data_IF_178289240763
#
_entry.id   IF_178289240763
#
_cell.length_a   1.000
_cell.length_b   1.000
_cell.length_c   1.000
_cell.angle_alpha   90.00
_cell.angle_beta   90.00
_cell.angle_gamma   90.00
#
_symmetry.space_group_name_H-M   'P 1'
#
loop_
_entity.id
_entity.type
_entity.pdbx_description
1 polymer ?
#
# COMPACT_ATOMS: atom_id res chain seq x y z
N UNK A 1 -3.01 -9.01 22.85
CA UNK A 1 -3.93 -8.53 21.53
C UNK A 1 -4.41 -7.00 21.55
N UNK A 2 -3.64 -6.21 20.32
CA UNK A 2 -3.93 -4.50 21.16
C UNK A 2 -4.72 -4.38 20.75
N UNK A 3 -5.68 -3.20 21.39
CA UNK A 3 -6.87 -2.62 21.79
C UNK A 3 -6.47 -1.14 20.64
N UNK A 4 -5.72 -1.01 19.63
CA UNK A 4 -5.07 0.29 19.35
C UNK A 4 -6.15 0.91 18.62
N UNK A 5 -7.28 -0.29 17.74
CA UNK A 5 -8.10 -0.09 17.08
C UNK A 5 -9.75 0.67 18.03
N UNK A 6 -9.61 0.64 19.30
CA UNK A 6 -10.83 1.56 19.94
C UNK A 6 -10.50 2.67 20.19
N UNK A 7 -9.60 3.38 20.41
CA UNK A 7 -9.67 5.21 20.56
C UNK A 7 -10.52 5.63 19.93
N UNK A 8 -11.41 6.21 20.17
CA UNK A 8 -12.62 7.41 19.91
C UNK A 8 -12.44 8.81 19.20
N UNK A 9 -10.92 9.35 19.08
CA UNK A 9 -10.57 10.42 18.52
C UNK A 9 -9.45 10.34 17.26
N UNK A 10 -10.43 9.26 15.71
CA UNK A 10 -9.69 9.02 14.71
C UNK A 10 -10.13 9.95 13.62
N UNK A 11 -8.71 10.76 13.19
CA UNK A 11 -8.97 11.36 11.49
C UNK A 11 -8.95 10.61 10.59
N UNK A 12 -9.22 9.96 9.66
CA UNK A 12 -8.36 9.41 8.55
C UNK A 12 -8.46 10.15 7.04
N UNK A 13 -7.31 10.15 6.72
CA UNK A 13 -7.34 10.66 5.69
C UNK A 13 -7.25 9.82 4.08
N UNK A 14 -7.90 10.08 3.45
CA UNK A 14 -7.90 8.96 2.32
C UNK A 14 -7.65 9.54 1.18
N UNK A 15 -6.56 9.11 0.69
CA UNK A 15 -5.84 9.63 -0.67
C UNK A 15 -6.51 8.76 -2.14
N UNK A 16 -6.87 9.13 -3.05
CA UNK A 16 -7.12 8.48 -4.65
C UNK A 16 -8.17 8.36 -4.74
N UNK A 17 -9.37 8.91 -3.61
CA UNK A 17 -10.80 8.73 -3.77
C UNK A 17 -11.55 10.14 -3.86
N UNK A 18 -12.49 10.49 -4.76
CA UNK A 18 -13.56 11.72 -4.59
C UNK A 18 -13.90 11.95 -3.05
N UNK A 19 -13.98 13.14 -2.90
CA UNK A 19 -14.96 14.10 -1.66
C UNK A 19 -16.01 13.21 -1.41
N UNK A 20 -17.09 12.83 -2.37
CA UNK A 20 -18.00 12.37 -2.61
C UNK A 20 -17.84 10.93 -1.55
N UNK A 21 -16.74 10.15 -2.29
CA UNK A 21 -16.66 8.44 -1.42
C UNK A 21 -16.39 8.08 -0.03
N UNK A 22 -15.21 9.50 0.23
CA UNK A 22 -14.87 9.63 1.69
C UNK A 22 -16.06 10.27 2.64
N UNK A 23 -16.74 10.82 1.99
CA UNK A 23 -17.95 11.67 3.11
C UNK A 23 -18.51 10.22 3.47
N UNK A 24 -18.93 9.26 2.38
CA UNK A 24 -19.93 7.90 2.72
C UNK A 24 -19.15 7.03 3.32
N UNK A 25 -17.82 6.65 3.44
CA UNK A 25 -17.17 5.97 4.22
C UNK A 25 -17.21 6.79 5.87
N UNK A 26 -17.17 8.00 5.54
CA UNK A 26 -17.15 8.43 6.85
C UNK A 26 -18.79 8.23 7.94
N UNK A 27 -19.56 8.10 7.27
CA UNK A 27 -21.01 7.57 7.60
C UNK A 27 -21.30 6.55 7.99
N UNK A 28 -20.44 5.27 7.13
CA UNK A 28 -20.54 4.08 7.57
C UNK A 28 -19.66 3.60 9.02
N UNK A 29 -18.60 4.27 8.86
CA UNK A 29 -17.68 4.35 10.02
C UNK A 29 -17.70 4.89 11.50
N UNK A 30 -18.95 3.90 11.66
CA UNK A 30 -19.37 3.73 12.73
C UNK A 30 -18.48 4.43 14.67
N UNK A 31 -17.30 4.30 13.84
CA UNK A 31 -15.86 4.84 15.16
C UNK A 31 -14.93 6.09 14.15
N UNK A 32 -15.57 6.48 13.43
CA UNK A 32 -14.40 6.98 12.35
C UNK A 32 -14.54 8.47 13.10
N UNK A 33 -14.20 9.59 13.65
CA UNK A 33 -14.90 11.28 13.76
C UNK A 33 -14.50 11.80 12.44
N UNK A 34 -13.56 12.06 11.94
CA UNK A 34 -13.39 12.63 10.53
C UNK A 34 -12.63 11.62 9.42
N UNK A 35 -13.49 12.87 8.81
CA UNK A 35 -12.45 11.32 7.23
C UNK A 35 -12.08 12.89 6.00
N UNK A 36 -10.80 12.72 5.89
CA UNK A 36 -10.62 13.84 4.53
C UNK A 36 -9.87 13.21 2.78
N UNK A 37 -10.83 13.51 2.32
CA UNK A 37 -10.51 13.03 1.01
C UNK A 37 -8.86 14.23 0.67
N UNK A 38 -7.73 13.49 0.33
CA UNK A 38 -6.34 14.62 -0.04
C UNK A 38 -6.23 13.97 -1.26
N UNK A 39 -6.30 15.08 -2.25
CA UNK A 39 -5.38 14.78 -3.48
C UNK A 39 -4.19 13.79 -4.05
N UNK A 40 -3.70 13.11 -4.00
CA UNK A 40 -2.49 11.87 -4.27
C UNK A 40 -2.65 11.22 -5.33
N UNK A 41 -2.07 11.72 -6.42
CA UNK A 41 -1.47 10.98 -7.96
C UNK A 41 -0.45 9.93 -7.21
N UNK A 42 -0.37 8.48 -7.43
CA UNK A 42 0.72 7.57 -7.34
C UNK A 42 1.47 7.57 -8.80
N UNK A 43 0.55 8.15 -9.73
CA UNK A 43 1.69 8.10 -11.18
C UNK A 43 2.71 9.18 -11.12
N UNK A 44 2.98 10.43 -10.10
CA UNK A 44 3.60 11.10 -10.25
C UNK A 44 4.50 11.88 -8.85
N UNK A 45 6.02 11.46 -8.75
CA UNK A 45 6.71 11.71 -7.47
C UNK A 45 6.40 13.12 -7.40
N UNK A 46 5.51 14.41 -8.21
CA UNK A 46 6.20 15.60 -7.60
C UNK A 46 4.31 15.36 -6.76
N UNK A 47 3.10 15.01 -7.17
CA UNK A 47 2.17 14.61 -6.89
C UNK A 47 2.36 14.48 -5.13
N UNK A 48 3.20 13.07 -5.31
CA UNK A 48 3.60 12.70 -4.03
C UNK A 48 4.31 13.30 -2.93
N UNK A 49 5.34 14.66 -3.54
CA UNK A 49 6.11 15.13 -2.78
C UNK A 49 5.27 16.26 -2.04
N UNK A 50 4.16 17.15 -3.04
CA UNK A 50 3.36 18.04 -2.75
C UNK A 50 2.26 17.45 -1.85
N UNK A 51 1.71 16.42 -1.53
CA UNK A 51 0.87 15.76 -0.41
C UNK A 51 1.57 15.66 0.62
N UNK A 52 3.05 15.25 0.50
CA UNK A 52 3.84 14.68 1.71
C UNK A 52 4.09 16.16 2.65
N UNK A 53 4.20 17.23 1.81
CA UNK A 53 5.00 18.59 2.60
C UNK A 53 3.63 19.00 2.81
N UNK A 54 1.97 19.16 2.77
CA UNK A 54 1.23 19.17 2.98
C UNK A 54 0.44 18.55 4.37
N UNK A 55 1.22 17.11 4.34
CA UNK A 55 0.90 16.49 5.48
C UNK A 55 1.51 17.31 6.44
N UNK A 56 2.82 17.24 6.13
CA UNK A 56 4.09 17.85 7.44
C UNK A 56 3.75 19.00 7.86
N UNK A 57 2.84 19.72 7.16
CA UNK A 57 2.29 21.51 7.21
C UNK A 57 1.16 21.45 8.25
N UNK A 58 0.16 20.58 7.72
CA UNK A 58 -1.08 20.53 8.19
C UNK A 58 -1.26 19.37 9.41
N UNK A 59 -0.63 18.64 9.80
CA UNK A 59 -1.15 17.54 10.57
C UNK A 59 0.06 17.33 11.55
N UNK A 60 0.00 17.30 12.70
CA UNK A 60 1.02 16.93 14.13
C UNK A 60 1.51 15.72 14.16
N UNK A 61 0.55 14.72 13.85
CA UNK A 61 0.96 13.14 13.62
C UNK A 61 0.37 12.04 12.61
N UNK A 62 0.92 11.52 12.49
CA UNK A 62 0.77 10.14 11.68
C UNK A 62 0.92 8.72 12.37
N UNK A 63 -0.26 8.07 12.90
CA UNK A 63 0.10 6.92 13.08
C UNK A 63 -0.26 6.04 12.93
N UNK A 64 -0.52 5.91 11.74
CA UNK A 64 -1.30 4.91 11.16
C UNK A 64 -0.85 5.41 9.48
N UNK A 65 -0.31 4.77 8.28
CA UNK A 65 0.24 5.03 7.02
C UNK A 65 -0.10 3.48 6.03
N UNK A 66 -0.95 3.50 5.50
CA UNK A 66 -1.54 2.29 4.80
C UNK A 66 -1.20 2.36 3.12
N UNK A 67 -0.18 1.72 2.42
CA UNK A 67 0.13 1.14 1.33
C UNK A 67 -0.79 0.31 0.70
N UNK A 68 -2.07 0.96 0.16
CA UNK A 68 -2.99 -0.05 -0.16
C UNK A 68 -3.28 0.15 -1.93
N UNK A 69 -3.35 1.34 -2.39
CA UNK A 69 -3.41 1.74 -3.65
C UNK A 69 -2.61 0.69 -4.49
N UNK A 70 -3.43 0.54 -5.39
CA UNK A 70 -2.69 -0.33 -6.78
C UNK A 70 -3.09 -0.53 -7.57
N UNK A 71 -2.55 -1.27 -9.23
CA UNK A 71 -3.41 -1.59 -10.22
C UNK A 71 -2.63 -3.14 -10.44
N UNK A 72 -3.59 -3.61 -11.54
CA UNK A 72 -3.64 -4.70 -11.42
C UNK A 72 -3.48 -5.55 -13.24
N UNK A 73 -2.57 -6.24 -13.39
CA UNK A 73 -2.05 -6.69 -14.76
C UNK A 73 -3.15 -5.39 -15.98
N UNK A 74 -2.23 -4.29 -15.81
CA UNK A 74 -2.65 -3.41 -16.87
C UNK A 74 -1.90 -3.87 -18.06
N UNK A 75 -1.76 -3.17 -19.57
CA UNK A 75 -1.14 -2.94 -20.35
C UNK A 75 -0.08 -2.22 -19.93
N UNK A 76 1.34 -2.46 -20.73
CA UNK A 76 2.47 -1.80 -20.47
C UNK A 76 2.26 -0.74 -20.56
N UNK A 77 2.01 0.41 -19.70
CA UNK A 77 2.06 1.71 -19.81
C UNK A 77 3.58 2.07 -18.97
N UNK A 78 4.02 3.59 -18.26
CA UNK A 78 4.59 4.24 -17.94
C UNK A 78 3.72 5.10 -16.66
N UNK A 79 4.83 5.31 -15.73
CA UNK A 79 4.07 6.79 -14.75
C UNK A 79 4.64 7.68 -15.57
N UNK A 80 4.11 9.11 -14.88
CA UNK A 80 4.79 9.98 -15.41
C UNK A 80 6.26 10.36 -15.35
N UNK A 81 6.97 9.56 -14.31
CA UNK A 81 8.41 9.34 -14.07
C UNK A 81 8.90 8.42 -14.72
N UNK A 82 8.29 7.93 -15.56
CA UNK A 82 8.44 6.63 -16.78
C UNK A 82 9.25 4.90 -16.09
N UNK A 83 8.60 5.07 -14.90
CA UNK A 83 8.44 3.73 -14.39
C UNK A 83 7.15 2.68 -14.75
N UNK A 84 7.56 1.69 -15.13
CA UNK A 84 6.69 0.66 -15.06
C UNK A 84 5.52 0.81 -14.68
N UNK A 85 4.15 1.09 -14.78
CA UNK A 85 3.21 1.30 -14.28
C UNK A 85 2.95 0.25 -12.78
N UNK A 86 3.05 -0.70 -13.12
CA UNK A 86 2.28 -1.71 -11.77
C UNK A 86 4.00 -1.58 -10.77
N UNK A 87 5.42 -1.48 -11.22
CA UNK A 87 6.34 -1.56 -10.39
C UNK A 87 6.08 0.09 -10.05
N UNK A 88 6.21 0.96 -10.81
CA UNK A 88 5.92 2.55 -9.86
C UNK A 88 4.33 2.40 -8.34
N UNK A 89 3.34 2.25 -9.13
CA UNK A 89 2.04 2.60 -8.54
C UNK A 89 2.40 1.68 -7.23
N UNK A 90 2.39 0.56 -7.51
CA UNK A 90 2.12 -0.64 -6.06
C UNK A 90 3.41 -0.47 -5.04
N UNK A 91 4.82 -0.02 -5.83
CA UNK A 91 5.92 0.00 -5.01
C UNK A 91 6.47 1.19 -4.68
N UNK A 92 6.96 2.22 -6.17
CA UNK A 92 8.13 2.74 -6.01
C UNK A 92 7.42 3.63 -5.19
N UNK A 93 6.16 4.30 -5.46
CA UNK A 93 5.55 5.34 -5.33
C UNK A 93 4.92 5.16 -3.68
N UNK A 94 4.65 3.98 -3.08
CA UNK A 94 4.78 3.40 -1.67
C UNK A 94 6.12 3.81 -0.79
N UNK A 95 7.13 3.73 -1.51
CA UNK A 95 8.56 3.75 -1.05
C UNK A 95 8.67 5.01 -1.09
N UNK A 96 8.43 5.76 -1.74
CA UNK A 96 8.87 7.13 -1.52
C UNK A 96 7.40 8.09 -0.66
N UNK A 97 6.48 7.73 -0.56
CA UNK A 97 5.65 8.13 0.22
C UNK A 97 6.29 8.08 1.44
N UNK A 98 6.18 6.58 2.13
CA UNK A 98 6.60 5.92 3.25
C UNK A 98 7.88 6.84 3.75
N UNK A 99 9.02 6.79 2.94
CA UNK A 99 10.25 7.80 3.26
C UNK A 99 9.67 9.05 3.66
N UNK A 100 9.29 9.98 3.00
CA UNK A 100 8.48 11.04 3.06
C UNK A 100 7.95 11.32 4.24
N UNK A 101 7.16 10.41 4.42
CA UNK A 101 6.86 10.22 6.05
C UNK A 101 6.85 9.69 7.35
N UNK A 102 8.46 9.20 7.13
CA UNK A 102 8.82 8.62 8.00
C UNK A 102 9.34 8.93 9.08
N UNK A 103 9.81 10.20 9.10
CA UNK A 103 10.36 11.00 10.74
C UNK A 103 9.28 11.27 11.43
N UNK A 104 8.14 11.93 10.41
CA UNK A 104 7.03 12.08 11.55
C UNK A 104 6.31 11.13 11.94
N UNK A 105 5.98 9.88 11.31
CA UNK A 105 5.97 8.27 11.86
C UNK A 105 6.53 8.41 12.64
N UNK A 106 8.18 8.38 12.88
CA UNK A 106 8.99 8.06 14.08
C UNK A 106 8.74 9.18 15.43
N UNK A 107 8.46 10.68 14.96
CA UNK A 107 7.65 11.47 16.14
C UNK A 107 6.60 11.24 16.62
N UNK A 108 5.55 10.38 15.76
CA UNK A 108 4.61 10.32 16.19
C UNK A 108 3.73 8.63 17.10
N UNK A 109 4.86 8.14 17.52
CA UNK A 109 5.87 6.99 17.84
C UNK A 109 4.62 6.28 19.45
N UNK A 110 3.62 5.40 19.47
CA UNK A 110 3.93 4.29 18.61
C UNK A 110 3.05 4.46 17.35
N UNK A 111 3.73 3.99 16.29
CA UNK A 111 3.11 4.51 15.02
C UNK A 111 3.33 3.07 14.32
N UNK A 112 2.23 2.76 13.15
CA UNK A 112 2.40 1.77 12.42
C UNK A 112 2.70 1.93 10.67
N UNK A 113 2.93 0.99 10.05
CA UNK A 113 3.26 1.21 8.50
C UNK A 113 2.82 -0.37 7.80
N UNK A 114 1.45 -0.43 6.87
CA UNK A 114 1.00 -1.25 6.42
C UNK A 114 1.09 -1.79 4.66
N UNK A 115 1.88 -2.10 4.51
CA UNK A 115 2.08 -2.70 3.12
C UNK A 115 0.92 -3.49 2.55
N UNK A 116 -0.07 -3.84 1.45
CA UNK A 116 -0.42 -4.18 0.90
C UNK A 116 -0.19 -5.17 -0.40
N UNK A 117 0.43 -6.32 0.17
CA UNK A 117 0.62 -6.98 -0.85
C UNK A 117 -0.44 -8.07 -1.24
N UNK A 118 -0.32 -9.24 -1.78
CA UNK A 118 -1.00 -10.17 -2.54
C UNK A 118 -0.27 -11.77 -2.46
N UNK A 119 -1.15 -13.15 -2.72
CA UNK A 119 -0.31 -13.99 -3.05
C UNK A 119 0.25 -13.82 -4.05
N UNK A 120 0.30 -13.34 -5.70
CA UNK A 120 0.78 -13.34 -6.25
C UNK A 120 2.48 -12.86 -5.99
N UNK A 121 2.93 -12.42 -4.66
CA UNK A 121 4.28 -12.60 -4.44
C UNK A 121 4.70 -13.53 -4.13
N UNK A 122 4.31 -14.51 -3.48
CA UNK A 122 4.78 -16.35 -3.66
C UNK A 122 5.75 -16.67 -4.80
N UNK A 123 5.02 -16.39 -6.19
CA UNK A 123 5.61 -16.90 -7.47
C UNK A 123 6.11 -15.37 -7.83
N UNK A 124 6.47 -14.56 -7.69
CA UNK A 124 7.08 -12.69 -7.65
C UNK A 124 8.82 -13.48 -7.84
N UNK A 125 9.24 -12.87 -9.08
CA UNK A 125 10.85 -12.35 -9.11
C UNK A 125 11.50 -10.86 -9.28
N UNK A 126 12.41 -10.70 -8.61
CA UNK A 126 12.79 -9.17 -8.61
C UNK A 126 13.68 -9.77 -9.93
N UNK A 127 13.81 -8.65 -11.24
CA UNK A 127 14.77 -8.63 -12.03
C UNK A 127 15.46 -7.18 -11.76
N UNK A 128 16.58 -7.71 -10.71
CA UNK A 128 17.22 -6.29 -10.36
C UNK A 128 17.84 -5.59 -11.89
N UNK A 129 18.19 -6.37 -12.96
CA UNK A 129 18.63 -5.65 -13.91
C UNK A 129 17.68 -4.77 -15.31
N UNK A 130 16.46 -5.23 -15.10
CA UNK A 130 15.49 -4.83 -15.61
C UNK A 130 14.04 -4.89 -15.03
N UNK A 131 14.18 -4.21 -13.92
CA UNK A 131 12.67 -3.58 -12.88
C UNK A 131 11.41 -2.87 -14.09
N UNK A 132 12.19 -1.91 -14.78
CA UNK A 132 11.15 -1.19 -15.89
C UNK A 132 10.76 -2.14 -17.20
N UNK A 133 10.70 -2.94 -17.16
CA UNK A 133 10.58 -4.00 -18.47
C UNK A 133 10.77 -3.68 -19.62
N UNK A 134 11.57 -3.34 -19.84
CA UNK A 134 12.53 -2.31 -20.77
C UNK A 134 12.74 -3.28 -22.19
N UNK A 135 13.69 -4.37 -21.98
CA UNK A 135 14.84 -4.69 -22.57
C UNK A 135 13.87 -6.65 -23.12
N UNK A 136 12.95 -6.75 -22.33
CA UNK A 136 11.90 -8.23 -22.36
C UNK A 136 10.69 -7.95 -23.08
N UNK A 137 9.93 -9.02 -23.58
CA UNK A 137 8.47 -8.60 -23.65
C UNK A 137 7.98 -8.41 -22.46
N UNK A 138 6.51 -7.43 -22.52
CA UNK A 138 6.15 -7.34 -21.05
C UNK A 138 5.26 -8.55 -20.54
N UNK A 139 5.13 -9.18 -19.27
CA UNK A 139 4.16 -10.09 -19.12
C UNK A 139 3.20 -9.18 -17.94
N UNK A 140 1.83 -8.83 -17.81
CA UNK A 140 1.16 -8.35 -16.97
C UNK A 140 0.93 -8.90 -15.97
N UNK A 141 0.98 -9.79 -15.60
CA UNK A 141 0.59 -10.89 -14.27
C UNK A 141 2.20 -10.99 -13.66
N UNK A 142 3.48 -11.98 -14.43
CA UNK A 142 4.75 -11.39 -13.80
C UNK A 142 5.12 -9.73 -13.07
N UNK A 143 5.13 -9.00 -13.52
CA UNK A 143 5.34 -7.49 -13.46
C UNK A 143 4.21 -7.51 -12.34
N UNK A 144 3.24 -7.64 -11.89
CA UNK A 144 2.24 -7.51 -10.83
C UNK A 144 2.80 -8.45 -9.75
N UNK A 145 3.34 -9.68 -9.90
CA UNK A 145 3.87 -10.48 -9.25
C UNK A 145 5.52 -9.75 -8.77
N UNK A 146 6.30 -9.63 -9.59
CA UNK A 146 7.15 -8.41 -8.75
C UNK A 146 6.96 -7.28 -8.13
N UNK A 147 6.26 -6.44 -8.53
CA UNK A 147 5.55 -5.47 -7.55
C UNK A 147 4.78 -5.66 -5.73
N UNK A 148 4.65 -7.27 -5.68
CA UNK A 148 3.77 -7.37 -4.64
C UNK A 148 4.93 -7.85 -3.44
N UNK A 149 5.67 -8.52 -4.79
CA UNK A 149 7.42 -9.35 -4.08
C UNK A 149 7.62 -8.05 -3.93
N UNK A 150 7.97 -6.85 -3.87
CA UNK A 150 8.58 -5.81 -4.03
C UNK A 150 8.28 -5.09 -2.54
N UNK A 151 6.93 -5.34 -2.37
CA UNK A 151 5.69 -4.76 -0.91
C UNK A 151 6.39 -6.04 0.32
N UNK A 152 6.72 -7.07 -0.20
CA UNK A 152 7.26 -7.98 1.29
C UNK A 152 9.07 -7.87 1.71
N UNK A 153 9.55 -7.53 0.42
CA UNK A 153 10.84 -6.90 0.86
C UNK A 153 11.16 -5.89 1.18
N UNK A 154 10.73 -5.11 0.89
CA UNK A 154 10.50 -3.40 1.39
C UNK A 154 9.92 -3.51 3.03
N UNK A 155 8.98 -3.82 3.20
CA UNK A 155 8.50 -4.85 4.56
C UNK A 155 9.54 -4.77 5.78
N UNK A 156 10.02 -5.68 4.65
CA UNK A 156 11.39 -6.90 5.59
C UNK A 156 12.56 -5.67 6.06
N UNK A 157 12.77 -4.82 4.80
CA UNK A 157 13.66 -3.90 5.07
C UNK A 157 13.47 -2.84 5.95
N UNK A 158 12.27 -2.23 6.18
CA UNK A 158 12.05 -1.36 6.80
C UNK A 158 12.09 -2.12 7.99
N UNK A 159 11.75 -2.70 8.49
CA UNK A 159 11.79 -4.03 9.97
C UNK A 159 13.10 -3.75 10.55
N UNK A 160 14.20 -4.34 9.85
CA UNK A 160 15.50 -3.98 9.52
C UNK A 160 16.05 -2.66 10.48
N UNK A 161 15.63 -1.64 9.84
CA UNK A 161 16.20 -0.26 9.62
C UNK A 161 15.43 -0.02 10.89
N UNK A 162 14.33 -0.29 11.52
CA UNK A 162 13.15 0.97 12.39
C UNK A 162 13.61 0.01 14.03
N UNK A 163 14.58 -0.98 14.42
CA UNK A 163 14.86 -0.83 15.79
C UNK A 163 14.88 0.64 16.68
N UNK A 164 14.39 0.51 17.53
CA UNK A 164 14.35 1.59 18.91
C UNK A 164 13.25 2.81 18.32
N UNK A 165 12.72 2.95 17.18
CA UNK A 165 11.90 4.08 16.65
C UNK A 165 10.88 4.22 17.67
N UNK A 166 10.07 2.88 17.73
CA UNK A 166 8.45 2.58 18.42
C UNK A 166 7.81 2.58 16.97
N UNK A 167 8.25 2.41 15.51
CA UNK A 167 7.63 2.18 14.34
C UNK A 167 7.61 0.54 14.20
N UNK A 168 6.54 0.30 14.00
CA UNK A 168 6.25 -0.91 13.24
C UNK A 168 5.93 -1.36 11.90
N UNK A 169 6.29 -2.16 11.22
CA UNK A 169 6.16 -2.42 10.03
C UNK A 169 5.48 -3.71 9.41
N UNK A 170 4.35 -3.80 8.73
CA UNK A 170 4.01 -5.18 8.38
C UNK A 170 3.07 -5.37 6.96
N UNK A 171 3.42 -6.61 6.49
CA UNK A 171 2.86 -6.59 5.23
C UNK A 171 1.62 -7.31 5.46
N UNK A 172 0.33 -7.12 4.80
CA UNK A 172 -0.33 -8.22 4.28
C UNK A 172 -0.96 -8.63 2.87
N UNK A 173 -1.80 -9.68 2.95
CA UNK A 173 -2.22 -10.31 2.07
C UNK A 173 -3.89 -10.39 2.00
N UNK A 174 -4.96 -9.28 1.13
CA UNK A 174 -6.30 -9.55 1.69
C UNK A 174 -6.82 -10.78 1.52
N UNK A 175 -6.22 -11.58 0.34
CA UNK A 175 -6.79 -12.71 0.00
C UNK A 175 -7.34 -13.12 -1.55
N UNK A 176 -8.19 -13.42 -1.30
CA UNK A 176 -9.56 -13.03 -2.81
C UNK A 176 -10.23 -12.24 -2.18
N UNK A 177 -10.32 -11.42 -2.52
CA UNK A 177 -10.98 -10.03 -2.33
C UNK A 177 -11.98 -9.50 -3.53
N UNK A 178 -13.47 -9.52 -3.80
CA UNK A 178 -13.96 -8.74 -4.97
C UNK A 178 -13.68 -7.17 -4.57
N UNK A 179 -12.82 -6.75 -6.06
CA UNK A 179 -12.37 -5.60 -6.53
C UNK A 179 -12.67 -5.28 -7.67
N UNK A 180 -12.26 -3.82 -8.20
CA UNK A 180 -12.84 -3.73 -9.48
C UNK A 180 -11.81 -4.25 -10.41
N UNK A 181 -10.52 -4.19 -9.70
CA UNK A 181 -9.13 -5.05 -10.52
C UNK A 181 -9.70 -6.60 -10.26
N UNK A 182 -10.69 -7.39 -9.69
CA UNK A 182 -10.73 -8.94 -9.92
C UNK A 182 -11.53 -9.00 -10.96
N UNK A 183 -12.48 -8.29 -12.15
CA UNK A 183 -12.74 -8.71 -12.84
C UNK A 183 -13.61 -10.82 -12.74
N UNK A 184 -14.67 -10.40 -12.10
CA UNK A 184 -15.44 -11.70 -11.17
C UNK A 184 -16.46 -11.40 -12.30
N UNK A 185 -16.20 -11.64 -13.90
CA UNK A 185 -17.03 -12.37 -14.73
C UNK A 185 -16.25 -13.01 -15.28
N UNK A 186 -16.25 -14.12 -14.86
CA UNK A 186 -15.54 -15.19 -15.75
C UNK A 186 -14.25 -15.80 -15.09
N UNK A 187 -13.85 -16.42 -13.91
CA UNK A 187 -12.70 -17.03 -13.76
C UNK A 187 -12.54 -18.09 -13.21
N UNK A 188 -11.78 -19.62 -13.43
CA UNK A 188 -12.30 -21.02 -12.70
C UNK A 188 -11.46 -20.73 -11.24
N UNK A 189 -10.21 -19.61 -10.65
CA UNK A 189 -9.60 -19.58 -9.65
C UNK A 189 -10.79 -19.59 -8.39
N UNK A 190 -11.66 -19.41 -8.47
CA UNK A 190 -12.77 -19.82 -7.43
C UNK A 190 -12.72 -21.05 -6.98
N UNK A 191 -12.72 -21.89 -7.22
CA UNK A 191 -13.07 -23.05 -6.94
C UNK A 191 -11.70 -24.18 -5.91
N UNK A 192 -10.69 -23.34 -5.74
CA UNK A 192 -9.81 -23.88 -4.99
C UNK A 192 -9.48 -22.92 -3.65
N UNK A 193 -9.77 -22.03 -3.07
CA UNK A 193 -9.24 -21.28 -2.39
C UNK A 193 -10.75 -20.88 -1.29
N UNK A 194 -11.42 -22.09 -1.25
CA UNK A 194 -12.30 -22.07 0.13
C UNK A 194 -11.92 -23.10 0.60
N UNK A 195 -10.35 -23.05 1.08
CA UNK A 195 -9.90 -23.60 2.37
C UNK A 195 -9.09 -21.94 3.27
N UNK A 196 -10.06 -21.87 4.57
CA UNK A 196 -10.26 -21.54 5.89
C UNK A 196 -8.60 -21.54 5.97
N UNK A 197 -7.57 -20.42 5.53
CA UNK A 197 -6.21 -19.93 6.17
C UNK A 197 -5.80 -18.47 6.00
N UNK A 198 -6.34 -17.58 7.13
CA UNK A 198 -5.59 -16.01 7.17
C UNK A 198 -4.69 -16.35 8.22
N UNK A 199 -3.46 -16.46 7.42
CA UNK A 199 -2.11 -16.51 8.65
C UNK A 199 -1.78 -15.65 8.60
N UNK A 200 -1.46 -14.48 9.56
CA UNK A 200 -0.88 -13.25 10.22
C UNK A 200 0.46 -14.12 10.45
N UNK A 201 1.78 -13.48 9.55
CA UNK A 201 2.91 -13.72 9.51
C UNK A 201 3.18 -12.85 10.44
N UNK A 202 3.48 -12.94 11.46
CA UNK A 202 4.26 -12.09 12.71
C UNK A 202 5.02 -12.79 13.02
N UNK A 203 6.45 -12.27 12.87
CA UNK A 203 7.76 -13.01 13.24
C UNK A 203 8.40 -11.95 14.25
N UNK A 204 7.90 -12.52 15.42
CA UNK A 204 8.64 -11.21 16.52
C UNK A 204 9.74 -12.13 16.80
N UNK A 205 11.39 -11.11 16.72
CA UNK A 205 12.51 -11.51 17.76
C UNK A 205 12.48 -10.55 18.55
#
# INVERSE_FOLDING_TARGET
MYKWWQRKDRTVIITGIGKETARELARRGGWIINVYARHLDLTSTKSIGEFTKKINEEEQRVDLLINNAGVMRCPHWQTEDGFEMQFGVNHLDHFLLTNLLLDMMKHSAPSHIINVSSLAHVVGEMDFNDLNWENKKYNTKVAYCQSKLANVLFTKELVRQLPGTGVTVNALHPGVVETEHTGMHQSPFSSAVLGEQTQFLTTSL
#
